data_IF_870056716003
#
_entry.id   IF_870056716003
#
_cell.length_a   1.000
_cell.length_b   1.000
_cell.length_c   1.000
_cell.angle_alpha   90.00
_cell.angle_beta   90.00
_cell.angle_gamma   90.00
#
_symmetry.space_group_name_H-M   'P 1'
#
loop_
_entity.id
_entity.type
_entity.pdbx_description
1 polymer ?
#
# COMPACT_ATOMS: atom_id res chain seq x y z
N UNK A 1 11.30 5.81 16.66
CA UNK A 1 12.06 4.27 15.63
C UNK A 1 10.90 3.91 14.72
N UNK A 2 9.17 3.59 15.09
CA UNK A 2 8.52 2.88 14.59
C UNK A 2 7.91 3.77 13.03
N UNK A 3 7.44 5.38 13.32
CA UNK A 3 7.12 6.11 12.13
C UNK A 3 7.92 5.80 10.83
N UNK A 4 9.04 5.93 10.96
CA UNK A 4 10.06 5.96 10.34
C UNK A 4 10.60 4.53 9.64
N UNK A 5 10.00 3.15 10.07
CA UNK A 5 10.28 1.65 9.61
C UNK A 5 8.94 1.88 8.69
N UNK A 6 7.88 2.43 9.35
CA UNK A 6 6.58 2.15 8.55
C UNK A 6 6.68 3.36 7.22
N UNK A 7 6.95 4.34 7.30
CA UNK A 7 7.17 5.21 6.03
C UNK A 7 8.45 4.17 4.88
N UNK A 8 9.80 3.96 5.35
CA UNK A 8 10.39 2.96 4.87
C UNK A 8 9.60 1.99 3.92
N UNK A 9 8.96 1.20 4.68
CA UNK A 9 7.99 0.41 4.64
C UNK A 9 7.08 0.55 3.30
N UNK A 10 6.33 1.65 3.42
CA UNK A 10 5.58 1.90 2.46
C UNK A 10 6.01 2.29 1.23
N UNK A 11 6.88 3.00 1.14
CA UNK A 11 7.71 3.51 0.14
C UNK A 11 8.57 1.60 -0.79
N UNK A 12 9.22 1.22 0.07
CA UNK A 12 9.43 -0.12 -1.09
C UNK A 12 8.21 -0.63 -1.45
N UNK A 13 7.04 -0.37 -0.38
CA UNK A 13 5.87 -1.44 -0.81
C UNK A 13 5.74 -0.95 -2.50
N UNK A 14 5.53 0.58 -2.38
CA UNK A 14 5.28 1.38 -3.50
C UNK A 14 6.27 1.54 -4.77
N UNK A 15 7.15 1.32 -4.30
CA UNK A 15 8.32 1.29 -5.40
C UNK A 15 7.99 -0.23 -5.98
N UNK A 16 8.28 -1.06 -5.62
CA UNK A 16 7.59 -2.56 -5.61
C UNK A 16 6.88 -2.68 -6.68
N UNK A 17 5.54 -2.04 -6.46
CA UNK A 17 3.81 -2.18 -7.29
C UNK A 17 4.13 -1.03 -8.58
N UNK A 18 4.82 -0.23 -8.54
CA UNK A 18 4.98 0.75 -9.91
C UNK A 18 5.80 -0.39 -10.36
N UNK A 19 6.92 -1.21 -10.47
CA UNK A 19 7.75 -1.47 -11.00
C UNK A 19 6.89 -3.08 -11.57
N UNK A 20 6.19 -3.28 -10.94
CA UNK A 20 5.54 -4.97 -11.38
C UNK A 20 4.02 -4.09 -12.73
N UNK A 21 3.55 -2.70 -12.05
CA UNK A 21 2.81 -2.58 -13.21
C UNK A 21 3.68 -2.21 -14.50
N UNK A 22 5.07 -1.50 -14.33
CA UNK A 22 5.74 -1.46 -15.83
C UNK A 22 5.84 -2.96 -16.21
N UNK A 23 6.21 -4.41 -15.77
CA UNK A 23 6.05 -5.26 -16.46
C UNK A 23 4.62 -5.87 -17.16
N UNK A 24 3.83 -5.55 -16.33
CA UNK A 24 2.29 -6.05 -17.07
C UNK A 24 1.85 -4.70 -18.12
N UNK A 25 2.28 -3.72 -18.18
CA UNK A 25 2.06 -2.88 -19.40
C UNK A 25 3.16 -3.52 -20.58
N UNK A 26 4.44 -3.95 -20.18
CA UNK A 26 5.26 -4.54 -21.11
C UNK A 26 5.11 -5.65 -21.44
N UNK A 27 4.18 -6.66 -20.69
CA UNK A 27 3.06 -7.78 -21.41
C UNK A 27 2.47 -7.64 -22.26
N UNK A 28 1.24 -6.47 -21.95
CA UNK A 28 0.32 -6.61 -22.34
C UNK A 28 0.67 -5.60 -23.87
N UNK A 29 1.78 -4.57 -23.92
CA UNK A 29 1.84 -3.82 -25.36
C UNK A 29 2.73 -5.37 -26.30
N UNK A 30 2.60 -6.39 -26.12
CA UNK A 30 3.11 -7.35 -26.72
C UNK A 30 2.04 -7.99 -27.25
N UNK A 31 1.44 -8.43 -26.35
CA UNK A 31 -0.22 -8.95 -27.40
C UNK A 31 -1.60 -8.33 -27.17
N UNK A 32 -1.56 -6.90 -27.49
CA UNK A 32 -2.93 -5.77 -26.73
C UNK A 32 -4.31 -6.34 -27.42
N UNK A 33 -4.26 -7.31 -28.25
CA UNK A 33 -5.60 -7.60 -28.94
C UNK A 33 -5.72 -9.34 -27.84
N UNK A 34 -5.13 -9.59 -27.10
CA UNK A 34 -5.35 -10.44 -26.30
C UNK A 34 -6.41 -10.31 -24.92
N UNK A 35 -5.74 -8.81 -24.56
CA UNK A 35 -6.31 -8.09 -23.23
C UNK A 35 -7.11 -7.31 -23.47
N UNK A 36 -7.47 -6.78 -25.15
CA UNK A 36 -8.55 -5.49 -25.62
C UNK A 36 -8.19 -4.65 -25.06
N UNK A 37 -6.82 -4.12 -25.02
CA UNK A 37 -6.60 -2.55 -24.78
C UNK A 37 -6.06 -1.74 -26.18
N UNK A 38 -6.80 -0.63 -26.46
CA UNK A 38 -6.20 -0.05 -27.59
C UNK A 38 -4.91 0.82 -27.46
N UNK A 39 -4.30 0.77 -28.13
CA UNK A 39 -2.98 1.66 -28.37
C UNK A 39 -2.60 2.84 -27.84
N UNK A 40 -3.93 3.77 -27.98
CA UNK A 40 -3.83 4.97 -27.09
C UNK A 40 -4.18 4.84 -25.42
N UNK A 41 -4.82 3.89 -25.09
CA UNK A 41 -4.91 2.88 -23.81
C UNK A 41 -3.58 2.90 -22.93
N UNK A 42 -2.55 2.03 -23.99
CA UNK A 42 -1.36 1.43 -23.80
C UNK A 42 -0.63 2.77 -23.23
N UNK A 43 -0.13 3.92 -24.08
CA UNK A 43 0.26 5.13 -23.64
C UNK A 43 -0.21 5.91 -23.07
N UNK A 44 -1.56 5.92 -22.64
CA UNK A 44 -1.92 6.59 -21.07
C UNK A 44 -1.42 5.95 -20.22
N UNK A 45 -1.70 4.47 -19.78
CA UNK A 45 -0.86 3.37 -19.06
C UNK A 45 0.45 3.91 -19.19
N UNK A 46 1.17 4.12 -20.06
CA UNK A 46 2.90 4.40 -19.83
C UNK A 46 3.00 5.87 -19.03
N UNK A 47 2.17 6.97 -19.70
CA UNK A 47 2.70 8.07 -19.56
C UNK A 47 2.45 7.75 -17.35
N UNK A 48 1.26 7.46 -17.41
CA UNK A 48 1.29 7.18 -15.95
C UNK A 48 1.89 6.70 -15.09
N UNK A 49 2.55 5.69 -15.19
CA UNK A 49 3.55 4.40 -14.74
C UNK A 49 5.03 5.80 -14.35
N UNK A 50 5.29 5.80 -15.50
CA UNK A 50 6.48 7.16 -15.70
C UNK A 50 6.48 8.02 -14.55
N UNK A 51 5.23 8.67 -14.56
CA UNK A 51 4.90 9.92 -13.51
C UNK A 51 5.01 9.34 -12.33
N UNK A 52 4.37 8.40 -12.22
CA UNK A 52 4.13 7.46 -10.67
C UNK A 52 5.71 7.19 -10.36
N UNK A 53 6.46 6.80 -11.25
CA UNK A 53 8.18 6.69 -11.06
C UNK A 53 9.04 7.79 -10.22
N UNK A 54 8.34 8.44 -11.15
CA UNK A 54 9.38 10.36 -11.04
C UNK A 54 8.86 10.24 -9.68
N UNK A 55 7.75 10.27 -9.49
CA UNK A 55 7.25 11.08 -8.04
C UNK A 55 7.51 10.25 -7.14
N UNK A 56 7.87 9.20 -7.28
CA UNK A 56 8.25 8.12 -6.28
C UNK A 56 10.10 8.15 -5.81
N UNK A 57 10.99 8.39 -6.64
CA UNK A 57 12.03 8.79 -6.91
C UNK A 57 12.26 10.14 -6.20
N UNK A 58 11.05 11.36 -6.45
CA UNK A 58 11.16 12.28 -5.65
C UNK A 58 10.84 12.64 -4.09
N UNK A 59 9.70 11.73 -3.91
CA UNK A 59 9.89 11.53 -2.33
C UNK A 59 11.03 11.14 -1.88
N UNK A 60 11.38 9.90 -2.12
CA UNK A 60 12.59 8.93 -1.75
C UNK A 60 14.01 9.77 -2.06
N UNK A 61 14.29 10.97 -2.90
CA UNK A 61 15.11 11.66 -2.72
C UNK A 61 14.99 13.30 -1.60
N UNK A 62 13.89 13.07 -1.36
CA UNK A 62 13.45 14.31 -0.59
C UNK A 62 13.48 13.89 0.86
N UNK A 63 12.90 12.95 1.33
CA UNK A 63 13.16 12.30 2.64
C UNK A 63 14.77 11.74 3.00
N UNK A 64 15.51 11.10 1.82
CA UNK A 64 16.80 10.79 2.05
C UNK A 64 17.79 12.19 2.46
N UNK A 65 17.44 13.62 1.52
CA UNK A 65 18.31 14.85 1.69
C UNK A 65 17.51 15.46 3.01
N UNK A 66 16.34 15.41 3.63
CA UNK A 66 15.91 15.90 4.53
C UNK A 66 16.40 14.97 5.81
N UNK A 67 17.38 13.83 5.58
CA UNK A 67 18.43 13.57 6.50
C UNK A 67 19.75 13.89 6.81
N UNK A 68 20.13 15.10 5.61
CA UNK A 68 20.97 15.68 5.84
C UNK A 68 21.26 16.68 6.66
N UNK A 69 20.45 17.72 6.49
CA UNK A 69 19.67 18.98 6.97
C UNK A 69 19.59 19.17 8.51
N UNK A 70 18.67 17.63 8.75
CA UNK A 70 17.87 17.73 9.89
C UNK A 70 18.79 17.20 11.36
N UNK A 71 19.52 16.47 11.12
CA UNK A 71 20.59 15.76 12.26
C UNK A 71 21.69 16.57 12.54
N UNK A 72 22.61 16.93 11.81
CA UNK A 72 24.14 17.22 12.10
C UNK A 72 24.39 18.90 12.18
N UNK A 73 24.09 19.72 11.41
CA UNK A 73 23.59 21.10 12.01
C UNK A 73 23.57 21.65 13.02
N UNK A 74 22.04 21.59 13.97
CA UNK A 74 21.68 22.35 14.99
C UNK A 74 22.68 22.12 16.64
N UNK A 75 23.46 20.41 16.70
CA UNK A 75 24.01 20.75 18.06
C UNK A 75 25.58 21.10 17.42
N UNK A 76 25.93 21.23 16.46
CA UNK A 76 27.80 21.32 15.83
C UNK A 76 27.36 23.37 15.89
N UNK A 77 26.46 23.95 15.59
CA UNK A 77 26.11 25.19 15.48
C UNK A 77 25.94 25.79 16.78
N UNK A 78 25.09 25.07 17.80
CA UNK A 78 24.89 25.32 19.12
C UNK A 78 26.29 25.40 19.82
N UNK A 79 27.16 24.39 19.63
CA UNK A 79 27.89 24.10 20.92
C UNK A 79 28.90 24.90 19.81
N UNK A 80 29.31 25.46 18.79
CA UNK A 80 30.44 26.62 18.51
C UNK A 80 29.70 27.98 18.72
N UNK A 81 28.55 28.16 18.98
CA UNK A 81 28.26 29.59 19.37
C UNK A 81 28.66 29.96 21.05
N UNK A 82 27.87 28.52 21.77
CA UNK A 82 28.38 28.10 22.81
C UNK A 82 30.10 28.44 23.57
N UNK A 83 30.44 27.87 22.63
CA UNK A 83 32.15 27.78 22.36
C UNK A 83 33.03 29.31 21.90
N UNK A 84 32.38 30.48 21.85
CA UNK A 84 32.85 31.21 21.10
C UNK A 84 32.65 32.27 22.39
N UNK A 85 33.74 32.45 23.32
CA UNK A 85 34.22 33.23 24.23
C UNK A 85 34.67 34.45 23.60
N UNK A 86 34.25 35.77 23.76
CA UNK A 86 34.85 36.63 23.81
C UNK A 86 36.37 36.61 24.26
N UNK A 87 37.60 37.39 23.33
CA UNK A 87 38.69 37.03 23.57
C UNK A 87 39.15 38.83 24.53
N UNK A 88 39.37 38.44 25.91
CA UNK A 88 39.71 39.23 26.98
C UNK A 88 40.95 39.28 26.97
N UNK A 89 41.71 40.38 25.95
CA UNK A 89 42.68 40.70 26.66
C UNK A 89 43.03 42.07 27.13
N UNK A 90 43.95 41.61 28.26
CA UNK A 90 43.81 43.01 29.07
C UNK A 90 43.37 42.65 30.52
N UNK A 91 44.08 42.18 31.35
CA UNK A 91 44.08 41.94 32.39
C UNK A 91 44.84 44.09 32.93
N UNK A 92 44.42 44.06 33.48
CA UNK A 92 44.34 45.50 34.57
C UNK A 92 43.32 46.75 34.37
N UNK A 93 42.43 46.73 35.45
CA UNK A 93 42.11 47.73 35.56
C UNK A 93 41.11 47.73 37.22
N UNK A 94 41.00 48.50 38.36
CA UNK A 94 40.32 48.37 39.59
C UNK A 94 38.95 49.29 39.49
N UNK A 95 38.04 49.07 40.23
CA UNK A 95 36.66 50.22 40.75
C UNK A 95 35.47 50.03 40.18
N UNK A 96 34.77 48.88 41.02
CA UNK A 96 33.51 50.15 41.84
C UNK A 96 32.09 50.53 40.62
N UNK A 97 31.28 49.84 40.43
CA UNK A 97 30.10 50.59 40.59
C UNK A 97 28.81 49.52 40.02
N UNK A 98 27.88 49.64 40.88
CA UNK A 98 26.13 48.82 40.17
C UNK A 98 25.88 47.62 39.70
N UNK A 99 25.67 47.08 40.76
CA UNK A 99 24.14 45.87 40.29
C UNK A 99 22.88 46.55 39.94
N UNK A 100 23.30 47.24 38.54
CA UNK A 100 22.34 47.40 38.00
C UNK A 100 22.03 46.85 36.35
N UNK A 101 22.79 46.69 35.67
CA UNK A 101 23.17 46.29 34.30
C UNK A 101 22.47 44.70 33.67
N UNK A 102 22.38 44.00 35.37
CA UNK A 102 21.91 42.48 35.14
C UNK A 102 20.73 42.32 34.90
N UNK A 103 19.87 43.28 35.61
CA UNK A 103 18.22 43.40 35.82
C UNK A 103 17.74 43.15 33.94
N UNK A 104 18.45 44.75 33.48
CA UNK A 104 18.43 44.06 31.75
C UNK A 104 18.52 43.12 31.12
N UNK A 105 19.41 42.61 31.23
CA UNK A 105 20.39 41.25 30.71
C UNK A 105 18.91 40.06 30.95
N UNK A 106 18.90 39.87 32.21
CA UNK A 106 17.38 38.58 32.60
C UNK A 106 16.31 38.88 32.30
N UNK A 107 15.94 40.51 31.86
CA UNK A 107 14.43 40.59 31.67
C UNK A 107 14.66 40.53 30.22
N UNK A 108 15.71 40.55 29.18
CA UNK A 108 15.49 40.21 27.80
C UNK A 108 15.70 38.96 27.32
N UNK A 109 16.40 38.21 28.00
CA UNK A 109 16.44 36.68 27.86
C UNK A 109 14.59 35.98 28.23
N UNK A 110 14.62 36.47 29.72
CA UNK A 110 13.25 36.20 29.80
C UNK A 110 11.78 36.49 29.02
N UNK A 111 11.87 37.26 28.58
CA UNK A 111 11.01 37.81 27.42
C UNK A 111 11.03 37.13 26.28
N UNK A 112 12.55 36.68 25.86
CA UNK A 112 12.98 35.74 24.64
C UNK A 112 12.25 34.32 25.05
N UNK A 113 12.53 34.03 26.22
CA UNK A 113 12.11 32.85 26.52
C UNK A 113 10.73 32.56 26.39
N UNK A 114 9.86 33.75 26.91
CA UNK A 114 8.00 33.58 26.77
C UNK A 114 7.75 33.76 25.44
N UNK A 115 8.61 33.97 24.62
CA UNK A 115 7.86 34.19 22.97
C UNK A 115 8.45 32.73 22.63
N UNK A 116 9.15 31.72 22.89
CA UNK A 116 9.46 30.48 22.58
C UNK A 116 8.22 29.57 23.49
N UNK A 117 8.30 29.77 24.23
CA UNK A 117 7.22 29.43 25.28
C UNK A 117 5.89 29.46 24.44
N UNK A 118 5.61 30.41 23.93
CA UNK A 118 4.45 30.85 22.79
C UNK A 118 4.13 29.89 22.01
N UNK A 119 5.24 30.26 21.06
CA UNK A 119 5.21 29.17 19.82
C UNK A 119 4.84 27.65 20.40
N UNK A 120 5.93 27.26 21.11
CA UNK A 120 5.63 26.02 21.68
C UNK A 120 4.15 25.15 22.08
N UNK A 121 3.37 26.25 22.67
CA UNK A 121 1.78 26.08 23.03
C UNK A 121 0.97 25.85 21.57
N UNK A 122 1.34 27.03 20.99
CA UNK A 122 0.57 26.88 19.92
C UNK A 122 0.84 25.77 18.53
N UNK A 123 1.96 25.02 18.68
CA UNK A 123 2.77 24.03 18.53
C UNK A 123 1.63 22.76 18.59
N UNK A 124 1.81 22.65 20.19
CA UNK A 124 0.99 21.89 20.34
C UNK A 124 -0.36 21.77 20.77
N UNK A 125 -1.45 22.92 20.27
CA UNK A 125 -2.37 23.29 20.00
C UNK A 125 -2.77 22.69 18.57
N UNK A 126 -2.17 22.70 18.02
CA UNK A 126 -1.51 22.60 16.47
C UNK A 126 -1.69 20.79 16.29
N UNK A 127 -0.39 20.53 16.88
CA UNK A 127 -0.67 18.79 17.17
C UNK A 127 -1.94 18.42 18.06
N UNK A 128 -2.62 18.44 19.02
CA UNK A 128 -3.55 18.23 19.59
C UNK A 128 -4.56 17.76 18.57
N UNK A 129 -4.83 19.21 17.83
CA UNK A 129 -6.34 18.89 16.70
C UNK A 129 -5.89 18.15 15.67
N UNK A 130 -4.16 17.92 15.22
CA UNK A 130 -4.20 17.06 14.47
C UNK A 130 -4.14 15.33 14.89
N UNK A 131 -3.79 15.18 16.67
CA UNK A 131 -4.49 13.96 17.10
C UNK A 131 -5.58 13.88 17.21
N UNK A 132 -6.64 14.49 17.32
CA UNK A 132 -7.96 14.21 17.49
C UNK A 132 -8.76 13.82 15.96
N UNK A 133 -8.16 14.56 14.44
CA UNK A 133 -8.36 14.56 13.21
C UNK A 133 -8.17 12.83 13.15
N UNK A 134 -6.91 12.54 13.63
CA UNK A 134 -6.21 11.06 13.56
C UNK A 134 -6.82 10.38 14.43
N UNK A 135 -7.26 10.35 15.39
CA UNK A 135 -7.97 9.73 16.46
C UNK A 135 -9.20 9.42 15.66
N UNK A 136 -9.90 10.71 15.18
CA UNK A 136 -11.41 10.27 14.56
C UNK A 136 -11.26 9.26 12.96
N UNK A 137 -10.31 9.30 12.44
CA UNK A 137 -9.87 8.43 11.28
C UNK A 137 -9.51 7.62 11.76
N UNK A 138 -8.74 6.53 13.06
CA UNK A 138 -9.01 5.96 13.39
C UNK A 138 -9.88 4.59 13.49
N UNK A 139 -11.50 5.49 14.15
CA UNK A 139 -12.34 5.29 14.30
C UNK A 139 -13.15 4.85 13.24
N UNK A 140 -13.10 5.57 11.92
CA UNK A 140 -13.57 5.24 10.83
C UNK A 140 -12.66 3.89 10.49
N UNK A 141 -11.98 3.53 10.37
CA UNK A 141 -10.70 2.66 10.08
C UNK A 141 -11.29 1.15 10.88
N UNK A 142 -11.55 1.21 11.90
CA UNK A 142 -12.14 0.16 13.02
C UNK A 142 -13.66 -0.24 12.69
N UNK A 143 -14.55 1.14 12.44
CA UNK A 143 -15.96 0.29 12.28
C UNK A 143 -15.94 -0.14 10.21
N UNK A 144 -14.89 0.09 9.21
CA UNK A 144 -15.10 -0.25 8.19
C UNK A 144 -14.09 -1.56 8.46
N UNK A 145 -13.28 -2.04 9.07
CA UNK A 145 -12.78 -2.97 9.40
C UNK A 145 -13.86 -3.97 10.13
N UNK A 146 -14.46 -3.70 10.99
CA UNK A 146 -15.72 -4.49 11.52
C UNK A 146 -17.11 -4.93 9.67
N UNK A 147 -17.23 -3.53 9.57
CA UNK A 147 -18.11 -4.25 8.37
C UNK A 147 -17.40 -5.10 7.11
N UNK A 148 -15.84 -5.20 7.01
CA UNK A 148 -15.66 -6.34 6.23
C UNK A 148 -15.30 -7.05 6.72
N UNK A 149 -15.04 -7.39 8.36
CA UNK A 149 -15.33 -8.53 9.02
C UNK A 149 -16.62 -9.88 8.15
N UNK A 150 -17.74 -8.27 8.60
CA UNK A 150 -18.91 -9.37 8.27
C UNK A 150 -18.92 -10.21 6.53
N UNK A 151 -18.59 -8.74 5.63
CA UNK A 151 -19.01 -8.97 4.51
C UNK A 151 -17.58 -10.28 4.19
N UNK A 152 -17.13 -10.76 5.04
CA UNK A 152 -15.61 -11.95 4.52
C UNK A 152 -16.48 -13.23 5.02
N UNK A 153 -17.36 -12.95 6.49
CA UNK A 153 -18.34 -13.89 6.86
C UNK A 153 -19.16 -14.45 5.76
N UNK A 154 -20.00 -13.63 4.73
CA UNK A 154 -21.30 -13.77 4.12
C UNK A 154 -20.42 -14.45 3.03
N UNK A 155 -19.48 -13.99 2.83
CA UNK A 155 -18.63 -14.43 1.14
C UNK A 155 -18.33 -16.01 1.31
N UNK A 156 -17.91 -16.11 2.89
CA UNK A 156 -17.39 -17.78 2.90
C UNK A 156 -18.90 -18.06 3.18
N UNK A 157 -20.05 -17.99 3.42
CA UNK A 157 -20.91 -19.14 3.28
C UNK A 157 -21.42 -18.97 1.96
N UNK A 158 -21.03 -17.79 1.06
CA UNK A 158 -21.07 -18.24 -0.53
C UNK A 158 -20.53 -19.31 -0.98
N UNK A 159 -19.18 -19.00 -0.58
CA UNK A 159 -18.39 -19.83 -1.03
C UNK A 159 -18.48 -21.49 -0.44
N UNK A 160 -18.84 -21.62 0.43
CA UNK A 160 -19.56 -23.06 0.55
C UNK A 160 -20.79 -23.42 -0.06
N UNK A 161 -21.59 -22.55 -0.27
CA UNK A 161 -22.92 -22.70 -1.03
C UNK A 161 -22.23 -22.93 -2.44
N UNK A 162 -21.50 -22.44 -3.18
CA UNK A 162 -21.16 -22.53 -4.75
C UNK A 162 -20.53 -24.25 -4.61
N UNK A 163 -19.61 -24.12 -3.35
CA UNK A 163 -18.46 -25.72 -3.55
C UNK A 163 -19.70 -26.84 -3.68
N UNK A 164 -20.75 -26.53 -2.84
CA UNK A 164 -21.91 -27.33 -2.63
C UNK A 164 -22.67 -27.76 -3.62
N UNK A 165 -22.60 -26.65 -5.23
CA UNK A 165 -23.21 -26.85 -5.93
C UNK A 165 -22.43 -27.26 -7.00
N UNK A 166 -21.05 -26.88 -6.90
CA UNK A 166 -20.08 -27.48 -8.06
C UNK A 166 -19.51 -28.56 -7.38
N UNK A 167 -19.64 -29.42 -6.43
CA UNK A 167 -19.78 -30.81 -5.69
C UNK A 167 -20.36 -31.55 -6.41
N UNK A 168 -21.94 -31.31 -6.73
CA UNK A 168 -23.47 -31.37 -7.11
C UNK A 168 -23.18 -31.76 -9.09
N UNK A 169 -22.53 -30.54 -9.29
CA UNK A 169 -22.69 -30.75 -10.67
C UNK A 169 -21.32 -32.07 -11.21
N UNK A 170 -19.95 -31.57 -10.10
CA UNK A 170 -19.21 -33.16 -10.79
C UNK A 170 -19.50 -33.93 -10.76
N UNK A 171 -20.53 -34.13 -9.27
CA UNK A 171 -21.36 -35.75 -9.63
C UNK A 171 -22.10 -36.44 -10.31
N UNK A 172 -23.04 -35.30 -11.32
CA UNK A 172 -23.99 -35.10 -12.31
C UNK A 172 -22.93 -35.30 -12.91
N UNK A 173 -22.09 -35.01 -13.51
CA UNK A 173 -20.73 -34.91 -14.98
C UNK A 173 -20.02 -36.71 -14.59
N UNK A 174 -19.87 -36.94 -13.57
CA UNK A 174 -19.49 -38.39 -13.44
C UNK A 174 -20.27 -39.47 -13.61
N UNK A 175 -21.44 -39.00 -13.09
CA UNK A 175 -22.73 -40.09 -13.44
C UNK A 175 -23.14 -39.91 -14.80
N UNK A 176 -23.21 -38.96 -15.35
CA UNK A 176 -23.28 -39.33 -17.59
C UNK A 176 -22.45 -39.38 -17.67
N UNK A 177 -20.90 -39.45 -17.06
CA UNK A 177 -19.94 -40.35 -17.78
C UNK A 177 -20.43 -41.83 -17.66
N UNK A 178 -20.47 -42.38 -16.55
CA UNK A 178 -21.05 -43.44 -15.99
C UNK A 178 -22.02 -44.02 -17.35
N UNK A 179 -22.99 -43.70 -17.03
CA UNK A 179 -24.37 -43.58 -18.22
C UNK A 179 -23.97 -43.90 -19.36
N UNK A 180 -23.46 -42.56 -20.23
CA UNK A 180 -22.80 -43.03 -21.15
C UNK A 180 -21.81 -43.60 -21.41
N UNK A 181 -21.54 -44.44 -20.35
CA UNK A 181 -20.26 -45.62 -20.27
C UNK A 181 -20.55 -47.02 -20.86
N UNK A 182 -20.05 -48.10 -21.11
CA UNK A 182 -19.99 -49.06 -21.95
C UNK A 182 -21.05 -49.85 -22.38
N UNK A 183 -22.23 -50.34 -20.63
CA UNK A 183 -23.22 -50.91 -20.87
C UNK A 183 -24.58 -50.04 -21.99
N UNK A 184 -24.69 -48.64 -21.91
CA UNK A 184 -25.34 -48.20 -23.11
C UNK A 184 -24.95 -48.74 -24.65
N UNK A 185 -23.69 -48.31 -25.13
CA UNK A 185 -22.98 -48.00 -26.19
C UNK A 185 -22.85 -50.13 -26.37
N UNK A 186 -22.83 -51.05 -25.51
CA UNK A 186 -23.38 -52.23 -25.80
C UNK A 186 -24.43 -52.38 -25.78
N UNK A 187 -25.70 -52.31 -25.41
CA UNK A 187 -27.06 -52.39 -25.44
C UNK A 187 -27.52 -52.02 -27.00
N UNK A 188 -26.99 -50.93 -27.51
CA UNK A 188 -27.02 -50.14 -28.82
C UNK A 188 -25.72 -51.07 -29.78
N UNK A 189 -25.52 -51.27 -29.61
CA UNK A 189 -24.69 -52.33 -30.82
C UNK A 189 -25.08 -53.98 -30.71
N UNK A 190 -25.59 -54.26 -29.51
CA UNK A 190 -26.42 -55.75 -29.07
C UNK A 190 -27.83 -55.37 -30.43
N UNK A 191 -28.84 -54.12 -30.21
CA UNK A 191 -29.72 -54.07 -31.14
C UNK A 191 -29.53 -53.80 -32.37
N UNK A 192 -28.71 -53.21 -32.82
CA UNK A 192 -28.20 -53.10 -34.28
C UNK A 192 -27.23 -54.72 -35.00
N UNK A 193 -26.64 -55.16 -33.93
CA UNK A 193 -26.06 -56.56 -34.42
C UNK A 193 -27.54 -57.69 -35.08
N UNK A 194 -29.12 -57.45 -34.06
CA UNK A 194 -29.89 -58.19 -33.92
C UNK A 194 -30.98 -57.18 -34.96
N UNK A 195 -30.95 -56.15 -35.63
CA UNK A 195 -31.63 -55.78 -36.98
C UNK A 195 -31.36 -56.39 -37.48
N UNK A 196 -29.66 -56.30 -38.13
CA UNK A 196 -28.89 -56.28 -39.06
C UNK A 196 -29.15 -58.12 -39.66
N UNK A 197 -29.08 -58.69 -38.63
CA UNK A 197 -29.74 -60.10 -38.82
C UNK A 197 -31.09 -60.69 -39.26
N UNK A 198 -31.61 -59.51 -38.71
CA UNK A 198 -33.31 -59.72 -39.36
C UNK A 198 -33.49 -59.33 -40.75
N UNK A 199 -32.97 -58.01 -40.96
CA UNK A 199 -32.53 -57.96 -42.10
C UNK A 199 -31.48 -58.60 -43.36
N UNK A 200 -30.56 -59.19 -42.68
CA UNK A 200 -29.85 -60.30 -43.91
C UNK A 200 -30.68 -61.62 -44.25
N UNK A 201 -31.18 -62.07 -42.68
CA UNK A 201 -32.15 -63.22 -43.32
C UNK A 201 -33.03 -62.98 -44.15
N UNK A 202 -34.00 -61.78 -44.23
CA UNK A 202 -35.20 -61.37 -44.86
C UNK A 202 -35.02 -60.69 -46.33
N UNK A 203 -33.17 -60.54 -46.18
CA UNK A 203 -32.49 -60.45 -48.11
C UNK A 203 -32.64 -61.86 -48.62
N UNK A 204 -31.91 -62.74 -47.52
CA UNK A 204 -31.38 -63.97 -48.24
C UNK A 204 -32.34 -64.69 -48.58
N UNK A 205 -33.66 -64.72 -47.51
CA UNK A 205 -34.82 -65.69 -48.08
C UNK A 205 -36.08 -65.12 -48.53
N UNK A 206 -35.62 -64.02 -48.96
CA UNK A 206 -36.47 -63.18 -49.94
C UNK A 206 -35.72 -63.15 -51.44
#
# INVERSE_FOLDING_TARGET
MWRRSLLLLVEALSGRKVDELEKAITVAAKDPSWYGIDEAELEKRRRWTSNARTQVRNVKSGVLAGKVSSGAGHASEVRRELMRMPNSGEASRYDQYGGRDDDGFVQSESDRQMLLIKQQDEELDELSKSVQRIGGVGLTIHDELVAQERIIDELDTEMDSTKNRLEFVQKKVGMVMKKAGAKGQMMMICFLLVLFIILFVLVFLT
#
